data_IF_535398515445
#
_entry.id   IF_535398515445
#
_cell.length_a   1.000
_cell.length_b   1.000
_cell.length_c   1.000
_cell.angle_alpha   90.00
_cell.angle_beta   90.00
_cell.angle_gamma   90.00
#
_symmetry.space_group_name_H-M   'P 1'
#
loop_
_entity.id
_entity.type
_entity.pdbx_description
1 polymer ?
#
# COMPACT_ATOMS: atom_id res chain seq x y z
N UNK A 1 -19.66 -43.86 18.77
CA UNK A 1 -18.27 -43.95 17.64
C UNK A 1 -18.66 -42.28 17.24
N UNK A 2 -17.45 -41.40 17.62
CA UNK A 2 -17.84 -39.87 17.00
C UNK A 2 -16.62 -39.71 16.49
N UNK A 3 -16.69 -39.88 14.89
CA UNK A 3 -16.06 -39.33 13.70
C UNK A 3 -15.44 -37.81 14.01
N UNK A 4 -14.16 -37.48 14.20
CA UNK A 4 -13.25 -36.17 14.27
C UNK A 4 -12.70 -36.34 12.36
N UNK A 5 -13.33 -35.15 12.06
CA UNK A 5 -13.17 -35.08 10.45
C UNK A 5 -12.36 -33.63 10.28
N UNK A 6 -11.03 -33.77 10.54
CA UNK A 6 -9.48 -33.15 10.17
C UNK A 6 -10.07 -32.22 8.62
N UNK A 7 -10.29 -31.40 8.48
CA UNK A 7 -10.14 -31.30 7.03
C UNK A 7 -9.11 -29.92 7.09
N UNK A 8 -7.84 -30.45 6.35
CA UNK A 8 -6.93 -29.77 5.85
C UNK A 8 -6.67 -28.84 5.18
N UNK A 9 -6.75 -27.51 5.22
CA UNK A 9 -6.79 -26.43 4.58
C UNK A 9 -5.86 -26.96 3.30
N UNK A 10 -6.43 -27.17 1.82
CA UNK A 10 -5.04 -27.50 0.93
C UNK A 10 -4.54 -25.41 -0.07
N UNK A 11 -3.99 -25.12 0.46
CA UNK A 11 -3.39 -23.70 -0.18
C UNK A 11 -2.79 -24.60 -1.53
N UNK A 12 -3.74 -23.73 -2.50
CA UNK A 12 -3.40 -24.30 -4.10
C UNK A 12 -2.29 -23.19 -4.34
N UNK A 13 -1.06 -23.39 -4.11
CA UNK A 13 -0.21 -21.75 -4.96
C UNK A 13 -0.28 -22.33 -6.04
N UNK A 14 -1.37 -21.10 -6.83
CA UNK A 14 -1.30 -20.87 -8.12
C UNK A 14 0.26 -20.04 -8.54
N UNK A 15 1.27 -20.35 -9.29
CA UNK A 15 2.42 -19.67 -9.66
C UNK A 15 2.35 -18.80 -10.42
N UNK A 16 2.09 -17.18 -9.84
CA UNK A 16 2.19 -16.10 -10.29
C UNK A 16 3.40 -16.28 -11.33
N UNK A 17 2.55 -16.05 -12.79
CA UNK A 17 4.19 -15.79 -13.65
C UNK A 17 4.30 -14.23 -13.85
N UNK A 18 4.39 -13.20 -12.09
CA UNK A 18 4.27 -12.14 -12.25
C UNK A 18 5.87 -11.97 -11.50
N UNK A 19 6.84 -11.06 -12.14
CA UNK A 19 7.97 -10.74 -11.32
C UNK A 19 7.40 -9.35 -10.25
N UNK A 20 7.82 -9.84 -9.18
CA UNK A 20 7.84 -8.99 -7.92
C UNK A 20 8.67 -7.20 -8.34
N UNK A 21 8.42 -6.40 -8.80
CA UNK A 21 9.15 -5.26 -8.89
C UNK A 21 8.94 -4.05 -7.23
N UNK A 22 8.33 -4.41 -6.22
CA UNK A 22 8.67 -3.50 -4.80
C UNK A 22 9.29 -4.48 -3.93
N UNK A 23 10.00 -4.28 -3.35
CA UNK A 23 11.13 -4.88 -2.34
C UNK A 23 10.77 -4.70 -0.86
N UNK A 24 10.81 -5.33 0.05
CA UNK A 24 11.20 -4.62 1.44
C UNK A 24 12.46 -4.24 1.32
N UNK A 25 12.55 -2.88 1.52
CA UNK A 25 13.75 -2.11 1.47
C UNK A 25 13.88 -0.96 1.04
N UNK A 26 12.39 -1.39 -0.34
CA UNK A 26 12.56 0.09 -1.15
C UNK A 26 12.12 1.44 -0.33
N UNK A 27 12.67 2.25 -1.38
CA UNK A 27 12.14 3.86 -0.64
C UNK A 27 11.25 4.27 -0.90
N UNK A 28 9.56 4.50 0.09
CA UNK A 28 8.44 4.32 -0.18
C UNK A 28 7.94 5.29 1.32
N UNK A 29 7.35 6.13 0.83
CA UNK A 29 6.36 6.79 1.37
C UNK A 29 4.74 7.03 1.39
N UNK A 30 4.13 7.64 2.38
CA UNK A 30 2.61 7.71 2.20
C UNK A 30 2.44 9.15 1.84
N UNK A 31 1.08 9.13 0.91
CA UNK A 31 0.66 10.22 0.65
C UNK A 31 -0.93 10.06 1.34
N UNK A 32 -0.92 11.51 1.11
CA UNK A 32 -2.68 11.81 1.32
C UNK A 32 -3.34 13.04 0.18
N UNK A 33 -4.41 13.53 0.25
CA UNK A 33 -4.92 14.16 -0.78
C UNK A 33 -4.77 14.40 -2.09
N UNK A 34 -4.29 12.68 -2.40
CA UNK A 34 -4.45 11.93 -4.03
C UNK A 34 -5.70 12.57 -4.56
N UNK A 35 -4.57 13.05 -6.17
CA UNK A 35 -5.72 12.89 -7.11
C UNK A 35 -5.67 12.29 -8.15
N UNK A 36 -5.79 11.98 -8.92
CA UNK A 36 -5.86 10.92 -10.12
C UNK A 36 -4.71 11.99 -11.26
N UNK A 37 -3.84 12.21 -12.01
CA UNK A 37 -2.96 13.14 -12.99
C UNK A 37 -2.92 14.20 -11.59
N UNK A 38 -2.73 14.53 -10.00
CA UNK A 38 -2.82 15.77 -10.02
C UNK A 38 -1.46 15.30 -8.62
N UNK A 39 -1.17 16.70 -7.97
CA UNK A 39 -0.40 16.86 -6.98
C UNK A 39 -0.97 16.13 -5.80
N UNK A 40 -0.17 15.18 -5.08
CA UNK A 40 -0.55 14.69 -3.65
C UNK A 40 0.91 15.43 -2.53
N UNK A 41 0.00 15.19 -0.86
CA UNK A 41 1.02 15.49 -0.07
C UNK A 41 1.74 14.65 0.68
N UNK A 42 2.82 14.78 1.31
CA UNK A 42 3.40 13.29 1.92
C UNK A 42 2.59 13.32 3.17
N UNK A 43 2.50 12.29 3.19
CA UNK A 43 2.09 11.54 4.57
C UNK A 43 3.17 11.48 5.78
N UNK A 44 2.53 12.35 6.96
CA UNK A 44 3.72 11.95 8.17
C UNK A 44 3.15 11.16 9.68
N UNK A 45 4.21 10.52 10.19
CA UNK A 45 3.97 9.99 11.32
C UNK A 45 2.79 10.62 12.29
N UNK A 46 1.82 10.02 12.80
CA UNK A 46 1.26 10.83 13.71
C UNK A 46 -0.22 10.22 14.43
N UNK A 47 -0.72 10.28 15.07
CA UNK A 47 -2.27 10.11 15.60
C UNK A 47 -2.98 11.66 15.73
N UNK A 48 -4.05 11.46 15.08
CA UNK A 48 -4.98 12.63 15.21
C UNK A 48 -4.90 13.93 14.53
N UNK A 49 -4.36 13.67 13.37
CA UNK A 49 -4.14 14.88 12.09
C UNK A 49 -4.55 14.14 11.27
N UNK A 50 -4.49 15.30 10.37
CA UNK A 50 -5.07 15.33 8.73
C UNK A 50 -3.34 14.75 7.97
N UNK A 51 -3.64 13.92 7.04
CA UNK A 51 -2.77 13.36 6.52
C UNK A 51 -1.15 12.26 7.09
N UNK A 52 -2.04 11.63 8.64
CA UNK A 52 -0.82 10.79 9.47
C UNK A 52 -1.39 9.52 9.12
N UNK A 53 0.14 8.98 9.21
CA UNK A 53 -0.25 7.40 9.82
C UNK A 53 0.24 7.26 11.12
N UNK A 54 -0.60 5.91 11.85
CA UNK A 54 0.78 6.01 13.36
C UNK A 54 1.88 5.10 13.06
N UNK A 55 2.60 4.91 13.96
CA UNK A 55 4.40 4.62 13.83
C UNK A 55 4.27 3.32 13.28
N UNK A 56 3.21 2.56 13.81
CA UNK A 56 3.22 1.04 13.92
C UNK A 56 2.75 0.53 12.32
N UNK A 57 1.67 1.21 11.84
CA UNK A 57 1.27 0.73 10.82
C UNK A 57 1.73 1.91 9.61
N UNK A 58 3.19 2.05 9.07
CA UNK A 58 3.61 3.02 8.41
C UNK A 58 3.78 2.20 6.85
N UNK A 59 4.40 3.07 5.88
CA UNK A 59 3.80 2.75 4.46
C UNK A 59 4.77 1.75 4.54
N UNK A 60 6.17 1.25 4.88
CA UNK A 60 7.04 0.17 4.45
C UNK A 60 6.47 -1.10 4.56
N UNK A 61 5.10 -1.23 5.94
CA UNK A 61 4.26 -2.54 5.77
C UNK A 61 3.38 -2.64 4.11
N UNK A 62 3.22 -2.09 3.73
CA UNK A 62 2.60 -2.34 2.07
C UNK A 62 3.83 -3.67 1.64
N UNK A 63 4.56 -3.46 1.46
CA UNK A 63 6.17 -4.17 1.04
C UNK A 63 7.21 -5.10 1.54
N UNK A 64 6.23 -5.41 3.12
CA UNK A 64 7.18 -6.14 3.51
C UNK A 64 7.06 -7.40 3.63
N UNK A 65 6.36 -8.20 2.80
CA UNK A 65 6.00 -9.32 2.42
C UNK A 65 4.92 -10.35 3.69
N UNK A 66 4.42 -9.34 4.39
CA UNK A 66 3.94 -9.97 5.68
C UNK A 66 2.90 -9.67 6.21
N UNK A 67 1.38 -10.28 5.95
CA UNK A 67 0.27 -10.59 5.98
C UNK A 67 -0.30 -10.08 6.95
N UNK A 68 0.46 -9.72 8.39
CA UNK A 68 0.05 -9.71 9.77
C UNK A 68 0.38 -8.31 9.88
N UNK A 69 1.13 -7.35 9.12
CA UNK A 69 1.68 -5.74 9.58
C UNK A 69 0.78 -5.43 8.36
N UNK A 70 0.28 -3.78 8.44
CA UNK A 70 -0.60 -3.51 7.29
C UNK A 70 -0.45 -1.72 7.33
N UNK A 71 -0.52 -1.24 6.46
CA UNK A 71 -0.64 0.54 6.32
C UNK A 71 -2.00 1.34 6.76
N UNK A 72 -1.88 1.97 7.71
CA UNK A 72 -3.33 2.72 7.65
C UNK A 72 -2.89 4.23 7.30
N UNK A 73 -3.35 4.66 6.79
CA UNK A 73 -3.50 6.29 6.26
C UNK A 73 -5.00 7.08 6.89
N UNK A 74 -5.18 8.39 7.63
CA UNK A 74 -6.10 8.78 8.03
C UNK A 74 -6.64 9.45 7.31
N UNK A 75 -5.94 9.80 5.80
CA UNK A 75 -6.42 11.16 4.99
C UNK A 75 -6.57 12.20 5.61
N UNK A 76 -7.28 12.93 4.97
CA UNK A 76 -7.24 15.06 5.05
C UNK A 76 -8.17 15.05 5.92
N UNK A 77 -9.38 14.12 6.05
CA UNK A 77 -10.65 14.19 7.16
C UNK A 77 -11.13 13.04 7.89
N UNK A 78 -9.77 11.85 8.62
CA UNK A 78 -10.00 10.87 9.19
C UNK A 78 -10.74 9.84 8.46
N UNK A 79 -10.97 9.92 7.68
CA UNK A 79 -12.15 9.33 6.38
C UNK A 79 -11.35 7.85 5.70
N UNK A 80 -9.83 7.94 5.46
CA UNK A 80 -9.04 7.19 4.39
C UNK A 80 -9.70 7.33 3.37
N UNK A 81 -9.95 8.38 2.71
CA UNK A 81 -10.35 8.90 1.12
C UNK A 81 -8.71 9.87 0.20
N UNK A 82 -8.96 9.30 -0.75
CA UNK A 82 -7.61 9.98 -1.16
C UNK A 82 -6.04 9.56 -1.29
N UNK A 83 -6.01 8.24 -0.42
CA UNK A 83 -5.05 8.22 0.79
C UNK A 83 -4.08 7.30 -0.29
N UNK A 84 -2.56 6.84 -0.34
CA UNK A 84 -2.07 6.26 -0.88
C UNK A 84 -0.57 6.02 -0.54
N UNK A 85 0.61 5.76 -0.89
CA UNK A 85 2.03 5.66 -1.09
C UNK A 85 2.81 5.91 -2.68
N UNK A 86 3.38 5.81 -2.78
CA UNK A 86 4.29 6.51 -3.53
C UNK A 86 5.80 5.08 -2.87
N UNK A 87 6.49 4.22 -3.84
CA UNK A 87 7.62 3.44 -4.04
C UNK A 87 8.09 3.72 -5.32
N UNK A 88 10.27 3.82 -5.11
CA UNK A 88 10.82 3.72 -5.94
C UNK A 88 11.54 2.20 -5.88
N UNK A 89 11.35 1.52 -6.36
CA UNK A 89 11.99 -0.01 -7.15
C UNK A 89 13.27 0.13 -7.24
N UNK A 90 13.77 -0.18 -6.27
CA UNK A 90 15.59 -0.25 -6.16
C UNK A 90 16.01 -1.15 -7.81
N UNK A 91 14.87 -2.02 -7.74
CA UNK A 91 15.09 -3.42 -9.22
C UNK A 91 15.41 -2.37 -10.39
N UNK A 92 15.34 -0.95 -10.41
CA UNK A 92 15.27 -0.04 -11.34
C UNK A 92 14.00 0.04 -12.34
N UNK A 93 14.47 0.79 -13.36
CA UNK A 93 13.00 1.31 -14.15
C UNK A 93 12.47 -0.36 -14.74
N UNK A 94 11.18 -0.32 -14.40
CA UNK A 94 10.32 -1.83 -14.61
C UNK A 94 9.09 -1.48 -15.23
N UNK A 95 8.01 -2.38 -15.94
CA UNK A 95 7.01 -2.45 -16.28
C UNK A 95 5.83 -2.58 -15.10
N UNK A 96 5.24 -1.88 -14.48
CA UNK A 96 4.01 -2.05 -13.68
C UNK A 96 2.95 -2.46 -14.61
N UNK A 97 2.69 -3.97 -14.23
CA UNK A 97 1.52 -4.56 -15.07
C UNK A 97 0.02 -5.14 -14.50
N UNK A 98 0.66 -4.81 -12.67
CA UNK A 98 -0.67 -4.65 -11.82
C UNK A 98 -0.36 -4.87 -10.83
N UNK A 99 -1.04 -4.88 -9.61
CA UNK A 99 -1.01 -5.49 -8.33
C UNK A 99 -1.32 -6.25 -7.75
N UNK A 100 -0.73 -6.89 -6.81
CA UNK A 100 -0.80 -7.60 -5.56
C UNK A 100 -0.77 -6.99 -4.15
N UNK A 101 -2.30 -7.27 -3.95
CA UNK A 101 -2.64 -6.54 -2.44
C UNK A 101 -3.41 -7.31 -1.41
N UNK A 102 -2.76 -7.32 -0.47
CA UNK A 102 -3.90 -7.57 0.51
C UNK A 102 -4.61 -6.66 1.45
N UNK A 103 -5.87 -6.97 1.95
CA UNK A 103 -6.58 -5.91 3.08
C UNK A 103 -6.31 -5.76 4.40
N UNK A 104 -6.63 -4.61 4.77
CA UNK A 104 -5.97 -4.68 6.30
C UNK A 104 -7.05 -5.67 7.40
N UNK A 105 -6.78 -5.94 8.32
CA UNK A 105 -7.29 -7.55 9.03
C UNK A 105 -7.94 -7.10 10.16
N UNK A 106 -8.56 -5.75 10.14
CA UNK A 106 -9.33 -5.02 11.00
C UNK A 106 -10.73 -4.48 11.11
N UNK A 107 -10.81 -3.87 10.12
CA UNK A 107 -12.00 -2.76 9.14
C UNK A 107 -11.90 -3.11 7.81
N UNK A 108 -13.14 -3.92 7.61
CA UNK A 108 -13.49 -4.26 6.39
C UNK A 108 -14.21 -3.11 5.48
N UNK A 109 -14.58 -2.13 6.32
CA UNK A 109 -14.83 -0.39 4.97
C UNK A 109 -13.95 0.35 5.61
N UNK A 110 -12.63 -0.30 5.34
CA UNK A 110 -11.24 0.86 4.43
C UNK A 110 -10.67 -0.13 3.75
N UNK A 111 -10.86 -1.00 3.29
CA UNK A 111 -10.50 -1.94 1.77
C UNK A 111 -10.56 -1.35 0.84
N UNK A 112 -9.48 -0.76 0.19
CA UNK A 112 -9.67 0.19 -0.95
C UNK A 112 -11.09 -0.07 -2.50
N UNK A 113 -11.68 1.28 -2.19
CA UNK A 113 -13.18 0.71 -3.84
C UNK A 113 -12.45 0.99 -4.70
N UNK A 114 -11.75 1.82 -4.77
CA UNK A 114 -11.30 2.50 -6.35
C UNK A 114 -9.24 2.60 -6.32
N UNK A 115 -8.17 2.24 -7.05
CA UNK A 115 -7.58 2.25 -6.84
C UNK A 115 -6.60 2.83 -8.71
N UNK A 116 -6.10 3.88 -8.28
CA UNK A 116 -5.54 4.42 -9.54
C UNK A 116 -3.52 4.02 -9.27
N UNK A 117 -3.15 3.56 -10.69
CA UNK A 117 -1.90 3.39 -10.51
C UNK A 117 -0.85 4.47 -11.42
N UNK A 118 -0.45 5.19 -10.73
CA UNK A 118 0.20 5.96 -11.83
C UNK A 118 2.21 5.70 -11.69
N UNK A 119 3.03 6.06 -12.45
CA UNK A 119 4.02 5.52 -12.30
C UNK A 119 5.18 7.14 -13.04
N UNK A 120 6.53 7.06 -12.72
CA UNK A 120 7.22 7.97 -13.06
C UNK A 120 8.79 7.62 -13.43
N UNK A 121 9.72 8.41 -14.54
CA UNK A 121 10.93 7.61 -14.72
C UNK A 121 11.41 9.22 -14.27
N UNK A 122 11.13 9.95 -12.94
CA UNK A 122 11.89 10.95 -12.17
C UNK A 122 12.70 10.46 -11.56
N UNK A 123 14.29 11.02 -11.39
CA UNK A 123 14.78 10.67 -10.22
C UNK A 123 14.57 11.14 -8.67
N UNK A 124 13.50 11.88 -8.64
CA UNK A 124 12.38 12.17 -7.42
C UNK A 124 11.34 11.76 -7.64
N UNK A 125 10.29 11.68 -6.90
CA UNK A 125 9.17 11.91 -6.79
C UNK A 125 9.12 13.82 -6.54
N UNK A 126 8.53 14.31 -7.79
CA UNK A 126 8.62 15.23 -7.34
C UNK A 126 7.14 15.79 -7.19
N UNK A 127 6.37 15.23 -6.09
CA UNK A 127 5.30 15.68 -5.29
C UNK A 127 4.46 16.43 -5.40
N UNK A 128 5.58 17.82 -5.40
CA UNK A 128 5.12 19.31 -5.52
C UNK A 128 5.36 19.88 -7.07
N UNK A 129 4.53 20.33 -7.52
CA UNK A 129 4.09 21.62 -8.48
C UNK A 129 3.74 22.27 -8.06
N UNK A 130 4.51 22.84 -7.36
CA UNK A 130 4.79 24.56 -7.18
C UNK A 130 3.66 25.11 -8.54
N UNK A 131 2.48 26.06 -8.36
CA UNK A 131 2.15 26.75 -9.39
C UNK A 131 1.92 28.26 -8.31
#
# INVERSE_FOLDING_TARGET
>A
TTTNTTTVPTTTTRALNYTQVTLAGDPIAGIYNAAYGGSSTNSSAGSNTAGTYPSSENPPNCIDSNTNTKYLNYGANFDGYNTGFYVMPQVGSSIATGILFATGNDHSERDPITITIEGSNAAASLLERTT
#
